data_IF_419971523382
#
_entry.id   IF_419971523382
#
_cell.length_a   1.000
_cell.length_b   1.000
_cell.length_c   1.000
_cell.angle_alpha   90.00
_cell.angle_beta   90.00
_cell.angle_gamma   90.00
#
_symmetry.space_group_name_H-M   'P 1'
#
loop_
_entity.id
_entity.type
_entity.pdbx_description
1 polymer ?
#
# COMPACT_ATOMS: atom_id res chain seq x y z
N UNK A 1 -18.60 -27.00 24.22
CA UNK A 1 -16.87 -27.31 22.76
C UNK A 1 -17.97 -27.44 21.82
N UNK A 2 -18.14 -26.25 21.06
CA UNK A 2 -18.43 -26.51 19.52
C UNK A 2 -17.39 -26.83 18.80
N UNK A 3 -18.08 -28.37 18.15
CA UNK A 3 -17.39 -28.91 16.70
C UNK A 3 -17.46 -27.84 15.38
N UNK A 4 -16.40 -27.39 15.01
CA UNK A 4 -16.46 -26.67 14.01
C UNK A 4 -16.80 -28.14 13.13
N UNK A 5 -17.79 -27.88 12.41
CA UNK A 5 -17.74 -28.85 10.71
C UNK A 5 -16.88 -28.48 9.88
N UNK A 6 -15.91 -28.96 9.94
CA UNK A 6 -15.03 -28.99 8.73
C UNK A 6 -15.68 -29.15 7.05
N UNK A 7 -15.66 -28.33 6.32
CA UNK A 7 -16.13 -28.08 5.03
C UNK A 7 -15.60 -29.15 4.28
N UNK A 8 -16.60 -30.13 3.67
CA UNK A 8 -16.35 -31.09 2.71
C UNK A 8 -14.88 -31.01 1.59
N UNK A 9 -14.32 -31.64 1.01
CA UNK A 9 -13.23 -31.46 -0.31
C UNK A 9 -14.24 -31.10 -0.67
N UNK A 10 -15.80 -31.61 -1.66
CA UNK A 10 -16.36 -31.54 -2.10
C UNK A 10 -17.08 -29.75 -2.05
N UNK A 11 -17.22 -29.40 -0.98
CA UNK A 11 -17.17 -27.79 -0.74
C UNK A 11 -16.13 -26.74 -0.98
N UNK A 12 -15.21 -27.56 -0.70
CA UNK A 12 -13.74 -26.33 -0.85
C UNK A 12 -13.41 -26.71 -2.31
N UNK A 13 -12.82 -27.59 -3.06
CA UNK A 13 -12.93 -27.80 -4.54
C UNK A 13 -13.41 -28.69 -5.55
N UNK A 14 -15.13 -28.42 -5.22
CA UNK A 14 -16.02 -29.00 -6.18
C UNK A 14 -15.73 -30.72 -6.44
N UNK A 15 -14.99 -31.37 -5.54
CA UNK A 15 -14.63 -32.79 -5.93
C UNK A 15 -14.64 -33.92 -4.23
N UNK A 16 -14.95 -34.51 -4.59
CA UNK A 16 -15.10 -35.62 -3.14
C UNK A 16 -13.99 -35.76 -2.96
N UNK A 17 -12.51 -36.56 -3.62
CA UNK A 17 -11.15 -37.14 -3.44
C UNK A 17 -10.44 -35.81 -4.14
N UNK A 18 -9.42 -35.59 -2.84
CA UNK A 18 -8.00 -34.77 -3.72
C UNK A 18 -7.70 -34.76 -4.53
N UNK A 19 -7.23 -36.58 -4.65
CA UNK A 19 -6.35 -37.20 -5.35
C UNK A 19 -7.52 -37.89 -7.45
N UNK A 20 -8.88 -37.14 -7.12
CA UNK A 20 -9.54 -38.07 -7.75
C UNK A 20 -8.74 -36.85 -9.65
N UNK A 21 -7.79 -37.75 -10.44
CA UNK A 21 -7.12 -37.85 -11.54
C UNK A 21 -8.56 -37.60 -12.19
N UNK A 22 -9.45 -38.38 -12.89
CA UNK A 22 -10.20 -38.01 -13.57
C UNK A 22 -10.82 -36.44 -13.76
N UNK A 23 -11.25 -36.19 -12.70
CA UNK A 23 -11.63 -35.08 -11.93
C UNK A 23 -10.22 -33.45 -12.21
N UNK A 24 -8.94 -33.78 -11.98
CA UNK A 24 -7.93 -33.25 -12.23
C UNK A 24 -7.70 -33.16 -13.92
N UNK A 25 -7.97 -34.32 -14.36
CA UNK A 25 -7.38 -34.17 -16.18
C UNK A 25 -8.21 -33.63 -16.76
N UNK A 26 -9.61 -33.34 -16.55
CA UNK A 26 -10.97 -33.45 -17.25
C UNK A 26 -10.68 -31.46 -16.88
N UNK A 27 -10.14 -30.79 -16.05
CA UNK A 27 -9.42 -29.69 -16.69
C UNK A 27 -8.42 -29.51 -17.17
N UNK A 28 -8.57 -29.83 -18.61
CA UNK A 28 -7.89 -29.27 -19.60
C UNK A 28 -7.81 -28.05 -20.40
N UNK A 29 -6.72 -27.32 -20.32
CA UNK A 29 -6.63 -26.22 -20.65
C UNK A 29 -7.07 -26.70 -22.30
N UNK A 30 -8.10 -26.00 -22.77
CA UNK A 30 -9.10 -26.46 -23.65
C UNK A 30 -8.60 -25.33 -24.84
N UNK A 31 -7.91 -24.42 -24.66
CA UNK A 31 -7.18 -23.55 -25.74
C UNK A 31 -6.10 -22.85 -25.92
N UNK A 32 -5.09 -24.05 -26.01
CA UNK A 32 -3.59 -24.31 -26.40
C UNK A 32 -2.94 -23.23 -27.51
N UNK A 33 -4.15 -22.97 -28.36
CA UNK A 33 -3.12 -22.20 -29.45
C UNK A 33 -3.99 -20.71 -29.27
N UNK A 34 -4.33 -20.36 -28.18
CA UNK A 34 -5.15 -19.07 -27.87
C UNK A 34 -4.15 -18.13 -27.44
N UNK A 35 -3.94 -16.84 -28.18
CA UNK A 35 -3.09 -15.66 -28.35
C UNK A 35 -3.45 -14.79 -26.68
N UNK A 36 -4.28 -15.18 -26.81
CA UNK A 36 -5.12 -14.45 -25.29
C UNK A 36 -5.79 -15.03 -24.65
N UNK A 37 -5.89 -15.74 -23.04
CA UNK A 37 -6.31 -15.89 -22.04
C UNK A 37 -7.40 -14.82 -21.13
N UNK A 38 -8.37 -14.95 -21.16
CA UNK A 38 -9.47 -14.71 -19.87
C UNK A 38 -9.43 -15.28 -18.63
N UNK A 39 -8.44 -15.06 -17.74
CA UNK A 39 -8.52 -16.01 -16.35
C UNK A 39 -9.60 -15.00 -15.54
N UNK A 40 -10.42 -15.52 -14.97
CA UNK A 40 -11.01 -14.99 -13.70
C UNK A 40 -10.89 -15.05 -12.64
N UNK A 41 -11.12 -13.91 -11.99
CA UNK A 41 -10.52 -13.48 -10.92
C UNK A 41 -11.68 -13.83 -9.92
N UNK A 42 -10.96 -14.86 -9.01
CA UNK A 42 -11.76 -15.07 -7.63
C UNK A 42 -12.08 -14.56 -6.42
N UNK A 43 -11.24 -13.19 -6.34
CA UNK A 43 -10.75 -12.79 -5.17
C UNK A 43 -11.47 -11.25 -5.34
N UNK A 44 -11.96 -10.26 -4.59
CA UNK A 44 -12.73 -9.36 -4.44
C UNK A 44 -11.33 -8.55 -4.18
N UNK A 45 -11.02 -7.42 -5.05
CA UNK A 45 -10.54 -6.40 -4.96
C UNK A 45 -10.83 -5.38 -3.94
N UNK A 46 -9.77 -5.30 -2.66
CA UNK A 46 -10.37 -4.71 -1.50
C UNK A 46 -9.64 -3.16 -2.02
N UNK A 47 -10.24 -1.55 -1.72
CA UNK A 47 -9.18 -1.02 -1.68
C UNK A 47 -9.78 0.08 -0.34
N UNK A 48 -9.19 0.38 0.76
CA UNK A 48 -9.37 1.01 2.28
C UNK A 48 -8.42 2.11 2.32
N UNK A 49 -9.35 2.88 2.86
CA UNK A 49 -8.57 4.13 3.56
C UNK A 49 -8.26 4.02 5.01
N UNK A 50 -8.58 3.39 5.59
CA UNK A 50 -8.18 2.67 6.62
C UNK A 50 -6.39 2.16 6.81
N UNK A 51 -6.03 2.83 7.40
CA UNK A 51 -4.32 2.66 7.53
C UNK A 51 -3.93 2.14 9.24
N UNK A 52 -4.87 1.81 10.11
CA UNK A 52 -4.50 1.12 11.34
C UNK A 52 -4.10 -0.45 11.11
N UNK A 53 -3.22 -0.54 11.89
CA UNK A 53 -2.48 -1.78 11.89
C UNK A 53 -2.96 -2.55 12.47
N UNK A 54 -3.04 -3.96 12.41
CA UNK A 54 -3.89 -5.38 13.12
C UNK A 54 -5.26 -5.05 12.71
N UNK A 55 -5.58 -4.38 11.09
CA UNK A 55 -7.22 -3.92 11.14
C UNK A 55 -7.39 -5.33 10.43
N UNK A 56 -6.57 -6.11 9.95
CA UNK A 56 -6.02 -7.40 8.65
C UNK A 56 -5.06 -8.34 9.46
N UNK A 57 -5.41 -8.80 10.29
CA UNK A 57 -4.18 -9.77 11.39
C UNK A 57 -3.52 -11.00 9.70
N UNK A 58 -4.25 -11.42 9.45
CA UNK A 58 -3.64 -12.19 7.97
C UNK A 58 -2.46 -11.91 7.32
N UNK A 59 -2.50 -10.61 6.64
CA UNK A 59 -1.92 -9.70 6.08
C UNK A 59 -1.35 -8.98 6.68
N UNK A 60 -1.14 -8.55 8.03
CA UNK A 60 0.23 -8.24 8.45
C UNK A 60 0.73 -9.20 8.46
N UNK A 61 0.60 -10.89 9.03
CA UNK A 61 1.37 -11.91 9.09
C UNK A 61 2.13 -11.71 8.21
N UNK A 62 1.69 -12.09 6.82
CA UNK A 62 2.16 -12.49 5.77
C UNK A 62 3.30 -11.07 5.67
N UNK A 63 3.09 -10.15 5.59
CA UNK A 63 3.86 -8.74 5.42
C UNK A 63 4.88 -8.89 6.18
N UNK A 64 4.54 -9.48 7.95
CA UNK A 64 6.12 -8.94 9.01
C UNK A 64 6.83 -10.95 8.30
N UNK A 65 6.23 -11.68 7.66
CA UNK A 65 7.35 -12.68 7.25
C UNK A 65 7.71 -12.11 5.79
N UNK A 66 7.70 -11.57 5.16
CA UNK A 66 8.22 -11.15 3.72
C UNK A 66 9.27 -10.07 4.37
N UNK A 67 9.59 -9.57 5.69
CA UNK A 67 10.26 -8.18 5.47
C UNK A 67 11.39 -8.62 5.83
N UNK A 68 11.19 -9.76 6.69
CA UNK A 68 12.48 -10.65 7.58
C UNK A 68 14.02 -10.53 6.85
N UNK A 69 13.59 -10.37 5.30
CA UNK A 69 15.13 -10.33 5.76
C UNK A 69 15.50 -9.15 4.32
N UNK A 70 14.66 -8.17 5.00
CA UNK A 70 14.87 -6.87 4.04
C UNK A 70 14.99 -5.53 6.09
N UNK A 71 15.13 -4.57 5.08
CA UNK A 71 14.78 -3.53 5.90
C UNK A 71 13.42 -3.73 6.64
N UNK A 72 13.35 -3.60 8.25
CA UNK A 72 11.93 -3.18 8.55
C UNK A 72 11.79 -2.33 9.43
N UNK A 73 10.96 -1.24 8.81
CA UNK A 73 10.60 -0.67 9.49
C UNK A 73 9.75 -0.60 11.30
N UNK A 74 9.37 -1.56 11.14
CA UNK A 74 8.74 -1.75 12.83
C UNK A 74 9.88 -1.98 13.80
N UNK A 75 11.09 -2.41 13.39
CA UNK A 75 12.26 -2.73 14.58
C UNK A 75 13.60 -2.46 13.67
N UNK A 76 13.62 -1.91 13.07
CA UNK A 76 15.34 -0.98 12.62
C UNK A 76 14.91 0.65 12.93
N UNK A 77 13.82 0.82 13.15
CA UNK A 77 13.42 2.55 13.38
C UNK A 77 12.99 2.56 14.79
N UNK A 78 13.79 3.91 15.74
CA UNK A 78 12.98 4.03 17.25
C UNK A 78 12.18 4.83 16.77
N UNK A 79 10.84 4.71 16.75
CA UNK A 79 9.60 5.04 16.97
C UNK A 79 9.20 5.78 17.94
N UNK A 80 10.40 5.82 19.21
CA UNK A 80 9.85 6.53 20.77
C UNK A 80 10.75 8.11 19.99
N UNK A 81 11.45 7.89 19.23
CA UNK A 81 12.19 9.68 18.52
C UNK A 81 10.98 10.22 18.12
N UNK A 82 11.11 11.30 19.21
CA UNK A 82 9.92 12.81 18.78
C UNK A 82 10.30 13.21 17.14
N UNK A 83 8.86 13.64 16.92
CA UNK A 83 9.78 13.86 15.26
C UNK A 83 8.69 15.13 15.27
N UNK A 84 9.81 16.47 15.39
CA UNK A 84 9.65 18.07 15.30
C UNK A 84 9.17 18.72 13.53
N UNK A 85 8.23 18.90 13.46
CA UNK A 85 7.68 18.88 11.83
C UNK A 85 8.12 20.16 11.96
N UNK A 86 8.25 21.37 12.85
CA UNK A 86 8.37 22.77 12.49
C UNK A 86 9.84 22.71 12.41
N UNK A 87 10.76 22.29 13.12
CA UNK A 87 11.83 22.44 12.90
C UNK A 87 12.40 22.11 11.92
N UNK A 88 11.98 20.80 11.27
CA UNK A 88 11.88 20.29 9.95
C UNK A 88 11.77 21.38 8.84
N UNK A 89 10.88 21.81 8.75
CA UNK A 89 10.56 22.64 7.77
C UNK A 89 11.49 24.03 7.86
N UNK A 90 11.47 24.53 8.74
CA UNK A 90 12.42 25.60 9.19
C UNK A 90 13.65 24.93 8.77
N UNK A 91 14.41 23.75 8.76
CA UNK A 91 15.77 23.47 8.75
C UNK A 91 15.57 23.27 6.93
N UNK A 92 14.65 22.59 6.77
CA UNK A 92 14.56 22.91 5.13
C UNK A 92 13.99 23.69 4.01
N UNK A 93 14.08 24.99 4.82
CA UNK A 93 13.44 26.60 4.23
C UNK A 93 15.15 27.27 4.28
N UNK A 94 15.67 27.01 5.25
CA UNK A 94 17.07 27.60 5.75
C UNK A 94 17.95 26.31 4.67
N UNK A 95 18.01 25.45 4.06
CA UNK A 95 18.82 24.81 2.77
C UNK A 95 18.46 25.53 1.52
N UNK A 96 17.35 25.57 1.69
CA UNK A 96 16.52 26.17 0.24
C UNK A 96 16.62 27.42 -0.14
N UNK A 97 17.28 28.39 1.29
CA UNK A 97 16.81 29.56 0.91
C UNK A 97 18.10 30.68 0.09
N UNK A 98 19.05 30.03 -0.75
CA UNK A 98 20.16 30.07 -1.56
C UNK A 98 19.19 29.54 -3.16
N UNK A 99 18.01 28.83 -3.12
CA UNK A 99 17.42 28.93 -4.14
C UNK A 99 16.76 30.47 -4.62
N UNK A 100 16.47 30.16 -5.96
CA UNK A 100 16.11 32.08 -6.79
C UNK A 100 15.05 31.95 -6.60
N UNK A 101 13.99 31.43 -5.48
CA UNK A 101 12.41 31.81 -5.19
C UNK A 101 12.49 32.50 -4.16
N UNK A 102 13.84 33.47 -3.54
CA UNK A 102 13.58 34.18 -2.16
C UNK A 102 13.76 35.25 -2.88
N UNK A 103 13.87 35.91 -4.55
CA UNK A 103 13.41 37.10 -4.31
C UNK A 103 11.90 37.74 -5.52
N UNK A 104 11.26 36.44 -5.10
CA UNK A 104 9.63 36.58 -5.81
C UNK A 104 9.26 38.31 -4.92
N UNK A 105 8.81 39.07 -5.91
CA UNK A 105 7.73 40.03 -5.48
C UNK A 105 6.21 39.71 -5.08
N UNK A 106 6.47 39.04 -4.05
CA UNK A 106 4.66 39.01 -3.52
C UNK A 106 3.66 40.11 -3.08
N UNK A 107 4.30 41.36 -3.87
CA UNK A 107 3.17 42.11 -3.93
C UNK A 107 2.29 42.07 -4.86
N UNK A 108 0.69 42.57 -4.00
CA UNK A 108 -0.46 42.29 -5.16
C UNK A 108 -1.04 40.88 -5.13
N UNK A 109 -0.36 39.90 -4.19
CA UNK A 109 -0.97 38.81 -3.91
C UNK A 109 -1.76 38.05 -2.89
N UNK A 110 -1.56 37.02 -2.48
CA UNK A 110 -2.46 36.60 -1.08
C UNK A 110 -1.48 36.50 -0.28
N UNK A 111 -0.40 36.49 -0.64
CA UNK A 111 0.70 36.07 0.16
C UNK A 111 1.31 37.58 0.69
N UNK A 112 0.61 38.59 0.29
CA UNK A 112 1.59 39.94 0.61
C UNK A 112 1.55 39.97 1.70
N UNK A 113 0.77 39.37 2.78
CA UNK A 113 0.97 40.26 4.74
C UNK A 113 1.28 38.86 5.16
N UNK A 114 1.50 37.88 4.45
CA UNK A 114 2.48 36.53 5.07
C UNK A 114 4.10 36.86 6.22
N UNK A 115 3.43 36.53 7.29
CA UNK A 115 4.93 36.45 8.22
C UNK A 115 5.52 35.02 8.08
N UNK A 116 7.08 34.91 9.10
CA UNK A 116 7.48 33.80 9.04
C UNK A 116 6.96 32.58 9.20
N UNK A 117 5.65 32.57 10.45
CA UNK A 117 5.14 31.33 11.11
C UNK A 117 3.83 31.15 9.88
N UNK A 118 3.40 32.09 8.97
CA UNK A 118 2.21 31.32 7.62
C UNK A 118 3.21 30.83 6.72
N UNK A 119 4.34 31.32 6.25
CA UNK A 119 5.57 30.04 5.75
C UNK A 119 5.88 28.74 6.46
N UNK A 120 5.74 28.58 7.28
CA UNK A 120 6.38 27.47 8.13
C UNK A 120 4.91 26.92 8.08
N UNK A 121 3.77 27.25 8.53
CA UNK A 121 2.82 26.37 8.62
C UNK A 121 2.11 25.75 7.13
N UNK A 122 2.79 26.78 6.46
CA UNK A 122 2.58 25.94 4.71
C UNK A 122 3.32 24.99 4.43
N UNK A 123 5.05 25.29 4.80
CA UNK A 123 5.36 23.84 5.13
C UNK A 123 4.90 22.75 5.50
N UNK A 124 4.49 22.75 6.59
CA UNK A 124 4.22 21.74 7.38
C UNK A 124 2.47 20.84 6.89
N UNK A 125 1.95 22.04 6.06
CA UNK A 125 0.24 21.44 5.40
C UNK A 125 1.03 20.81 3.72
N UNK A 126 1.92 21.39 3.23
CA UNK A 126 2.73 21.09 1.94
C UNK A 126 3.08 19.32 2.46
N UNK A 127 3.73 19.57 3.71
CA UNK A 127 4.74 18.02 3.90
C UNK A 127 3.43 17.03 4.10
N UNK A 128 2.36 17.16 4.93
CA UNK A 128 1.46 16.64 5.36
C UNK A 128 0.81 16.09 3.68
N UNK A 129 0.46 17.27 3.49
CA UNK A 129 -0.38 16.47 2.13
C UNK A 129 0.84 15.96 0.87
N UNK A 130 1.85 16.14 1.05
CA UNK A 130 2.98 15.27 0.46
C UNK A 130 3.03 13.88 1.08
N UNK A 131 2.95 13.47 1.94
CA UNK A 131 2.56 12.25 3.01
C UNK A 131 1.74 11.89 2.45
N UNK A 132 0.65 11.91 2.53
CA UNK A 132 -0.98 11.44 2.69
C UNK A 132 -1.00 11.08 0.54
N UNK A 133 0.21 11.76 0.04
CA UNK A 133 0.21 11.22 -1.27
C UNK A 133 0.91 10.22 -1.67
N UNK A 134 1.71 10.30 -1.08
CA UNK A 134 2.69 8.99 -0.55
C UNK A 134 1.61 7.75 -0.97
N UNK A 135 1.26 7.76 0.76
CA UNK A 135 0.41 6.62 1.34
C UNK A 135 -0.68 6.36 0.46
N UNK A 136 -1.36 7.18 -0.50
CA UNK A 136 -2.20 6.48 -1.49
C UNK A 136 -1.62 5.84 -2.44
N UNK A 137 -0.47 6.80 -3.28
CA UNK A 137 0.48 6.01 -4.35
C UNK A 137 0.68 4.51 -3.91
N UNK A 138 1.21 4.30 -1.93
CA UNK A 138 1.44 3.08 -2.39
C UNK A 138 0.81 2.06 -2.02
N UNK A 139 -0.70 2.17 -1.39
CA UNK A 139 -2.10 1.29 -1.74
C UNK A 139 -2.39 1.29 -3.18
N UNK A 140 -1.74 2.13 -3.61
CA UNK A 140 -2.52 2.40 -5.37
C UNK A 140 -1.42 0.80 -5.76
N UNK A 141 -0.20 1.13 -6.10
CA UNK A 141 0.85 -0.05 -6.16
C UNK A 141 0.70 -1.48 -5.55
N UNK A 142 0.50 -1.46 -4.51
CA UNK A 142 0.17 -2.80 -3.83
C UNK A 142 -0.69 -3.37 -4.45
N UNK A 143 -2.05 -2.73 -4.91
CA UNK A 143 -3.40 -3.22 -6.06
C UNK A 143 -2.68 -4.21 -7.03
N UNK A 144 -1.66 -3.27 -7.53
CA UNK A 144 -1.48 -3.39 -8.83
C UNK A 144 -0.91 -4.47 -8.84
N UNK A 145 0.30 -5.04 -8.19
CA UNK A 145 0.83 -5.86 -7.47
C UNK A 145 0.63 -7.15 -7.13
N UNK A 146 -0.63 -6.75 -6.47
CA UNK A 146 -1.83 -7.67 -5.83
C UNK A 146 -2.31 -8.73 -7.01
N UNK A 147 -3.43 -7.66 -7.90
CA UNK A 147 -3.40 -8.28 -9.10
C UNK A 147 -2.51 -8.66 -10.37
N UNK A 148 -1.42 -8.23 -10.25
CA UNK A 148 -0.50 -9.25 -10.98
C UNK A 148 -0.01 -10.71 -10.64
N UNK A 149 0.04 -10.66 -9.60
CA UNK A 149 0.30 -12.11 -8.84
C UNK A 149 -1.01 -12.83 -8.88
N UNK A 150 -2.48 -12.56 -9.02
CA UNK A 150 -3.75 -13.16 -8.61
C UNK A 150 -3.70 -13.52 -10.47
N UNK A 151 -3.14 -12.45 -11.20
CA UNK A 151 -3.48 -13.52 -12.83
C UNK A 151 -2.43 -14.06 -13.82
N UNK A 152 -1.68 -14.43 -12.79
CA UNK A 152 -0.24 -15.42 -13.43
C UNK A 152 -1.03 -16.93 -13.17
N UNK A 153 -0.72 -17.30 -14.06
CA UNK A 153 -1.70 -18.68 -14.06
C UNK A 153 -0.27 -20.20 -13.55
N UNK A 154 -1.06 -20.10 -12.47
CA UNK A 154 -0.34 -21.34 -12.10
C UNK A 154 -0.32 -23.18 -12.85
#
# INVERSE_FOLDING_TARGET
MSTAEMSSNADMIGRDDVNDLEAILSISNSDWDAVIHQVQDNADAIFTWDYEKGARPALDKLYEKAKKSQWNGQTDLDWSTDVDQEKLVVANMAANAGQPAGDIDLSGTCFANWGDDDWVRLGIEMQNWTLSQFMHGEQGALICTAKIVETVPW
#
